data_IF_047655447651
#
_entry.id   IF_047655447651
#
_cell.length_a   1.000
_cell.length_b   1.000
_cell.length_c   1.000
_cell.angle_alpha   90.00
_cell.angle_beta   90.00
_cell.angle_gamma   90.00
#
_symmetry.space_group_name_H-M   'P 1'
#
loop_
_entity.id
_entity.type
_entity.pdbx_description
1 polymer ?
#
# COMPACT_ATOMS: atom_id res chain seq x y z
N UNK A 1 -5.84 -10.12 -2.01
CA UNK A 1 -4.89 -9.78 -2.94
C UNK A 1 -3.67 -10.65 -2.85
N UNK A 2 -2.72 -10.36 -3.51
CA UNK A 2 -1.46 -11.47 -3.32
C UNK A 2 -0.44 -10.09 -3.77
N UNK A 3 0.90 -11.33 -2.49
CA UNK A 3 1.96 -10.21 -2.25
C UNK A 3 2.45 -9.41 -4.14
N UNK A 4 2.21 -10.45 -5.28
CA UNK A 4 2.59 -9.61 -6.39
C UNK A 4 1.65 -8.75 -6.52
N UNK A 5 0.63 -8.45 -6.29
CA UNK A 5 -0.65 -7.52 -6.63
C UNK A 5 -0.18 -6.80 -5.99
N UNK A 6 0.08 -6.62 -4.26
CA UNK A 6 0.53 -5.51 -3.79
C UNK A 6 1.95 -4.93 -4.02
N UNK A 7 2.66 -5.08 -4.79
CA UNK A 7 4.19 -4.60 -5.58
C UNK A 7 3.78 -3.80 -6.59
N UNK A 8 2.71 -4.55 -7.71
CA UNK A 8 2.10 -3.70 -9.13
C UNK A 8 1.42 -2.58 -7.99
N UNK A 9 0.75 -2.19 -6.98
CA UNK A 9 0.43 -1.45 -6.61
C UNK A 9 0.97 -0.61 -6.08
N UNK A 10 2.47 -0.64 -4.80
CA UNK A 10 3.77 0.10 -5.17
C UNK A 10 4.14 0.49 -6.15
N UNK A 11 4.83 0.13 -7.11
CA UNK A 11 5.46 0.51 -8.23
C UNK A 11 4.27 1.46 -9.16
N UNK A 12 2.58 1.48 -9.26
CA UNK A 12 2.03 2.34 -9.76
C UNK A 12 1.96 3.35 -9.27
N UNK A 13 1.62 3.60 -7.87
CA UNK A 13 1.19 4.83 -7.03
C UNK A 13 2.93 5.55 -6.96
N UNK A 14 4.10 4.94 -6.80
CA UNK A 14 5.21 5.22 -7.11
C UNK A 14 5.23 6.13 -8.28
N UNK A 15 4.36 5.72 -9.63
CA UNK A 15 4.87 6.39 -10.66
C UNK A 15 4.07 7.43 -10.32
N UNK A 16 2.80 7.72 -10.12
CA UNK A 16 1.55 8.27 -9.77
C UNK A 16 1.98 9.74 -9.45
N UNK A 17 2.63 8.92 -8.01
CA UNK A 17 2.81 10.45 -7.22
C UNK A 17 4.24 11.01 -7.14
N UNK A 18 5.23 10.38 -7.82
CA UNK A 18 6.36 10.63 -8.53
C UNK A 18 7.10 10.70 -6.48
N UNK A 19 6.89 9.78 -6.42
CA UNK A 19 7.27 9.38 -5.12
C UNK A 19 8.08 7.65 -4.70
N UNK A 20 9.16 7.37 -4.76
CA UNK A 20 10.06 6.32 -4.80
C UNK A 20 9.76 5.57 -3.39
N UNK A 21 8.95 6.07 -2.27
CA UNK A 21 8.62 4.96 -1.55
C UNK A 21 6.70 5.60 -1.23
N UNK A 22 6.28 4.26 -0.54
CA UNK A 22 5.42 4.52 -0.02
C UNK A 22 4.61 3.96 0.71
N UNK A 23 4.15 4.22 1.51
CA UNK A 23 3.66 3.55 3.24
C UNK A 23 2.17 2.76 2.09
N UNK A 24 2.07 1.39 2.94
CA UNK A 24 0.86 0.73 3.12
C UNK A 24 0.76 0.63 4.50
N UNK A 25 -0.85 0.85 4.66
CA UNK A 25 -1.73 0.44 5.71
C UNK A 25 -2.64 -0.02 5.17
N UNK A 26 -3.93 -0.54 6.16
CA UNK A 26 -4.83 -1.66 6.52
C UNK A 26 -4.70 -2.55 6.00
N UNK A 27 -5.80 -3.78 5.67
CA UNK A 27 -5.62 -5.19 6.14
C UNK A 27 -4.43 -5.69 5.32
N UNK A 28 -4.03 -5.25 3.82
CA UNK A 28 -3.28 -5.87 3.03
C UNK A 28 -1.49 -5.52 3.58
N UNK A 29 -1.17 -4.72 4.18
CA UNK A 29 -0.22 -4.28 4.78
C UNK A 29 0.51 -5.13 5.63
N UNK A 30 -0.24 -6.67 5.59
CA UNK A 30 0.41 -7.98 6.49
C UNK A 30 1.15 -8.62 5.54
N UNK A 31 0.70 -8.57 4.18
CA UNK A 31 1.61 -9.16 2.83
C UNK A 31 3.37 -8.43 2.95
N UNK A 32 3.44 -7.50 3.76
CA UNK A 32 5.21 -6.80 3.87
C UNK A 32 5.75 -7.79 4.64
N UNK A 33 4.58 -8.44 6.38
CA UNK A 33 5.25 -8.66 7.39
C UNK A 33 5.26 -10.38 7.11
N UNK A 34 4.07 -11.22 6.00
CA UNK A 34 3.71 -12.72 5.96
C UNK A 34 3.32 -12.82 4.01
N UNK A 35 4.82 -12.98 3.29
CA UNK A 35 4.29 -12.94 2.02
C UNK A 35 3.46 -13.51 1.60
N UNK A 36 3.35 -14.94 2.24
CA UNK A 36 2.47 -15.75 1.68
C UNK A 36 1.15 -16.10 2.82
N UNK A 37 0.72 -14.88 3.11
CA UNK A 37 -0.53 -14.57 3.82
C UNK A 37 -1.62 -15.70 3.31
N UNK A 38 -2.14 -16.31 4.35
CA UNK A 38 -3.47 -17.43 4.11
C UNK A 38 -4.43 -16.59 3.03
N UNK A 39 -5.03 -17.22 2.21
CA UNK A 39 -5.82 -16.35 1.64
C UNK A 39 -6.97 -15.78 2.51
N UNK A 40 -7.44 -16.42 3.47
CA UNK A 40 -8.78 -15.65 4.64
C UNK A 40 -8.48 -13.98 4.75
N UNK A 41 -7.20 -13.94 5.15
CA UNK A 41 -6.51 -12.84 5.36
C UNK A 41 -6.47 -11.66 4.06
N UNK A 42 -6.31 -11.90 2.98
CA UNK A 42 -6.62 -11.56 1.67
C UNK A 42 -7.64 -10.98 0.79
N UNK A 43 -8.86 -11.47 1.23
CA UNK A 43 -10.02 -11.40 0.30
C UNK A 43 -10.24 -9.76 -0.08
N UNK A 44 -9.45 -8.88 1.04
CA UNK A 44 -9.46 -7.54 -0.05
C UNK A 44 -8.80 -7.36 -1.37
N UNK A 45 -9.72 -6.59 -2.26
CA UNK A 45 -8.79 -5.98 -3.34
C UNK A 45 -8.21 -4.78 -3.22
N UNK A 46 -8.48 -4.09 -2.10
CA UNK A 46 -7.93 -2.88 -1.85
C UNK A 46 -6.81 -2.56 -0.87
N UNK A 47 -5.56 -1.67 -0.99
CA UNK A 47 -5.02 -1.35 -0.88
C UNK A 47 -4.78 0.06 0.06
N UNK A 48 -4.69 0.21 1.12
CA UNK A 48 -4.38 1.75 1.45
C UNK A 48 -3.26 2.24 1.37
N UNK A 49 -2.71 3.41 0.89
CA UNK A 49 -1.65 3.68 0.32
C UNK A 49 -1.17 5.57 0.29
N UNK A 50 0.30 5.57 1.19
CA UNK A 50 0.45 7.26 1.38
C UNK A 50 1.35 7.36 0.59
N UNK A 51 1.71 8.46 0.07
CA UNK A 51 2.91 8.34 -0.74
C UNK A 51 4.08 9.33 0.30
N UNK A 52 4.73 8.64 0.97
CA UNK A 52 5.33 9.15 2.43
C UNK A 52 6.51 10.44 2.09
N UNK A 53 6.89 10.99 1.14
CA UNK A 53 7.62 12.19 1.23
C UNK A 53 6.73 13.21 0.25
N UNK A 54 5.58 12.83 -0.13
CA UNK A 54 4.63 13.84 -0.79
C UNK A 54 3.04 13.72 -0.72
N UNK A 55 2.69 13.50 0.24
CA UNK A 55 1.68 13.02 1.28
C UNK A 55 0.80 13.74 0.00
N UNK A 56 0.45 14.67 0.13
CA UNK A 56 -0.66 15.49 -0.44
C UNK A 56 -0.84 15.01 -2.14
N UNK A 57 -0.36 14.02 -2.64
CA UNK A 57 -0.68 13.26 -4.01
C UNK A 57 -1.25 12.27 -3.58
N UNK A 58 -2.01 11.56 -2.71
CA UNK A 58 -2.85 10.77 -2.70
C UNK A 58 -3.64 10.72 -3.09
N UNK A 59 -4.30 12.03 -3.35
CA UNK A 59 -5.58 12.10 -4.57
C UNK A 59 -5.54 11.71 -5.73
N UNK A 60 -3.92 11.80 -6.20
CA UNK A 60 -3.80 11.50 -7.40
C UNK A 60 -3.64 9.64 -7.98
N UNK A 61 -3.29 9.03 -6.44
CA UNK A 61 -3.50 7.74 -6.74
C UNK A 61 -4.34 7.22 -6.86
N UNK A 62 -5.57 7.97 -5.63
CA UNK A 62 -7.28 7.25 -5.69
C UNK A 62 -7.85 7.47 -7.18
N UNK A 63 -7.30 9.29 -8.08
CA UNK A 63 -7.99 9.05 -8.78
C UNK A 63 -7.51 8.87 -10.20
N UNK A 64 -5.96 7.68 -9.90
CA UNK A 64 -5.68 7.04 -11.39
C UNK A 64 -5.79 5.54 -11.10
N UNK A 65 -6.00 5.11 -9.75
CA UNK A 65 -5.53 3.60 -9.54
C UNK A 65 -6.82 2.83 -8.45
N UNK A 66 -7.69 3.69 -8.42
CA UNK A 66 -8.95 3.68 -6.84
C UNK A 66 -9.75 2.62 -7.37
N UNK A 67 -10.56 2.65 -6.84
CA UNK A 67 -12.06 2.09 -6.42
C UNK A 67 -13.33 2.65 -8.11
N UNK A 68 -13.04 1.79 -8.72
CA UNK A 68 -13.75 2.16 -9.98
C UNK A 68 -13.21 2.52 -11.32
N UNK A 69 -11.71 2.75 -11.45
CA UNK A 69 -10.90 3.02 -12.27
C UNK A 69 -10.58 2.09 -13.17
N UNK A 70 -9.98 1.85 -14.49
CA UNK A 70 -10.02 1.54 -15.41
C UNK A 70 -8.69 0.36 -14.83
N UNK A 71 -7.85 0.80 -13.69
CA UNK A 71 -6.81 -0.12 -13.30
C UNK A 71 -7.31 -0.88 -12.06
N UNK A 72 -8.59 -0.88 -11.71
CA UNK A 72 -9.02 -1.88 -11.07
C UNK A 72 -10.18 -2.69 -11.74
N UNK A 73 -10.48 -1.96 -13.06
CA UNK A 73 -11.58 -2.61 -13.94
C UNK A 73 -10.45 -3.71 -14.86
N UNK A 74 -9.40 -3.55 -14.88
CA UNK A 74 -7.80 -4.08 -15.46
C UNK A 74 -7.88 -6.12 -14.92
N UNK A 75 -7.00 -5.12 -13.26
CA UNK A 75 -6.49 -6.28 -12.63
C UNK A 75 -7.37 -6.59 -11.78
N UNK A 76 -8.44 -5.74 -11.40
CA UNK A 76 -9.64 -6.68 -10.16
C UNK A 76 -9.06 -6.15 -8.93
N UNK A 77 -7.92 -5.45 -8.67
CA UNK A 77 -7.50 -4.87 -6.94
C UNK A 77 -7.24 -3.03 -7.75
N UNK A 78 -7.21 -2.66 -6.31
CA UNK A 78 -7.08 -1.08 -5.99
C UNK A 78 -6.36 -0.54 -5.06
N UNK A 79 -6.05 0.84 -5.37
CA UNK A 79 -5.42 1.30 -4.38
C UNK A 79 -6.71 2.75 -3.44
N UNK A 80 -6.73 3.00 -2.05
CA UNK A 80 -7.07 4.12 -1.68
C UNK A 80 -5.76 4.94 -1.39
N UNK A 81 -5.83 6.27 -2.32
CA UNK A 81 -4.57 7.41 -1.32
C UNK A 81 -5.14 8.08 0.15
N UNK A 82 -4.46 7.49 1.08
CA UNK A 82 -5.11 8.01 2.48
C UNK A 82 -4.05 9.16 2.36
N UNK A 83 -4.49 9.72 3.72
CA UNK A 83 -3.71 10.74 4.17
C UNK A 83 -3.32 10.60 5.86
N UNK A 84 -1.78 11.11 6.31
CA UNK A 84 -1.78 10.76 7.48
C UNK A 84 -2.68 11.08 8.47
N UNK A 85 -3.67 11.86 8.37
CA UNK A 85 -4.62 12.36 9.42
C UNK A 85 -5.83 11.21 9.39
N UNK A 86 -5.28 10.82 8.30
CA UNK A 86 -6.72 9.62 8.16
C UNK A 86 -6.41 7.70 8.97
N UNK A 87 -5.38 7.67 8.72
CA UNK A 87 -4.34 6.47 9.15
C UNK A 87 -4.45 6.69 10.73
N UNK A 88 -4.60 5.51 11.27
CA UNK A 88 -4.49 5.33 12.41
C UNK A 88 -3.21 4.16 12.81
N UNK A 89 -2.03 5.26 12.84
CA UNK A 89 -0.63 5.18 12.96
C UNK A 89 -0.21 5.10 14.94
N UNK A 90 -0.08 3.73 15.32
CA UNK A 90 0.61 3.85 16.34
C UNK A 90 1.89 4.15 16.97
N UNK A 91 1.64 4.82 18.16
CA UNK A 91 3.30 5.82 18.65
C UNK A 91 4.36 4.60 18.29
N UNK A 92 5.60 5.21 16.97
CA UNK A 92 6.80 4.86 17.11
C UNK A 92 6.63 3.76 15.82
N UNK A 93 5.48 3.89 14.68
CA UNK A 93 5.60 3.37 13.57
C UNK A 93 6.25 3.11 12.53
N UNK A 94 6.77 4.36 12.25
CA UNK A 94 8.10 5.12 11.26
C UNK A 94 9.08 4.05 11.71
N UNK A 95 9.48 3.79 12.99
CA UNK A 95 10.77 2.74 13.28
C UNK A 95 10.32 1.30 12.62
N UNK A 96 9.35 0.65 12.84
CA UNK A 96 8.75 -0.68 12.74
C UNK A 96 8.39 -1.22 11.34
N UNK A 97 8.45 -0.44 10.08
CA UNK A 97 7.65 -0.23 9.02
C UNK A 97 8.72 -1.69 8.06
N UNK A 98 8.23 -2.25 7.43
CA UNK A 98 8.54 -3.04 6.88
C UNK A 98 8.73 -2.94 5.37
N UNK A 99 9.74 -3.35 4.71
CA UNK A 99 9.98 -2.71 3.51
C UNK A 99 9.66 -4.10 2.35
N UNK A 100 9.00 -3.45 1.35
CA UNK A 100 8.33 -4.53 0.13
C UNK A 100 9.33 -3.68 -0.84
N UNK A 101 10.22 -4.26 -1.63
CA UNK A 101 11.14 -3.96 -2.55
C UNK A 101 11.62 -5.24 -3.62
N UNK A 102 11.51 -4.95 -4.83
CA UNK A 102 11.77 -6.02 -5.75
C UNK A 102 11.69 -5.71 -6.95
N UNK A 103 11.91 -6.31 -8.33
CA UNK A 103 11.73 -6.16 -9.56
C UNK A 103 10.57 -5.43 -10.18
N UNK A 104 9.57 -5.99 -9.39
CA UNK A 104 8.22 -5.66 -9.68
C UNK A 104 7.68 -4.48 -9.01
N UNK A 105 8.39 -3.43 -8.11
CA UNK A 105 7.87 -2.73 -7.41
C UNK A 105 8.64 -1.88 -8.44
N UNK A 106 9.88 -2.05 -9.39
CA UNK A 106 10.27 -1.00 -10.73
C UNK A 106 11.11 0.02 -9.76
N UNK A 107 11.95 0.32 -8.76
CA UNK A 107 13.34 0.48 -8.14
C UNK A 107 12.18 1.32 -6.64
N UNK A 108 10.53 0.92 -6.51
CA UNK A 108 10.09 1.86 -5.24
C UNK A 108 10.28 0.64 -4.22
N UNK A 109 9.98 1.40 -3.28
CA UNK A 109 10.07 0.35 -1.73
C UNK A 109 8.53 1.15 -1.32
N UNK A 110 7.50 -0.06 -0.76
CA UNK A 110 6.83 -0.44 -0.04
C UNK A 110 7.22 -0.08 1.19
N UNK A 111 6.57 0.48 2.06
CA UNK A 111 6.91 0.24 3.84
C UNK A 111 5.26 0.36 4.17
N UNK A 112 5.55 -1.08 4.88
CA UNK A 112 4.50 -1.56 4.80
C UNK A 112 4.28 -1.55 6.77
N UNK A 113 3.03 -1.19 7.41
CA UNK A 113 2.81 -1.38 8.76
C UNK A 113 3.05 -2.88 9.36
N UNK A 114 4.16 -3.31 10.12
CA UNK A 114 4.31 -4.64 10.88
C UNK A 114 2.98 -4.89 11.50
N UNK A 115 2.77 -6.31 11.66
CA UNK A 115 1.74 -7.05 12.77
C UNK A 115 1.09 -6.16 13.62
N UNK A 116 1.94 -5.91 14.19
CA UNK A 116 1.64 -5.45 15.84
C UNK A 116 0.99 -4.18 16.03
N UNK A 117 1.40 -3.40 14.56
CA UNK A 117 0.59 -1.60 14.35
C UNK A 117 -0.75 -1.85 13.61
N UNK A 118 -0.47 -3.64 12.94
CA UNK A 118 -2.12 -3.14 12.17
C UNK A 118 -3.09 -3.75 13.12
N UNK A 119 -2.38 -4.59 14.43
CA UNK A 119 -4.05 -5.02 15.20
C UNK A 119 -4.06 -3.55 16.20
N UNK A 120 -3.39 -3.03 16.32
CA UNK A 120 -3.79 -1.35 17.07
C UNK A 120 -4.38 -0.36 16.47
N UNK A 121 -3.61 -0.57 14.95
CA UNK A 121 -4.88 0.78 13.80
C UNK A 121 -6.15 0.65 13.97
#
# INVERSE_FOLDING_TARGET
MKRRDLEHIIRAAAGIADDPEIIVTGSQAVLGSIPDAPVSLLVSAEADVIPKNRPERAELIEGAIGEGSLFHDTFGYYANGVGYETAVLPKGWEKRLVPVRSADTGGATGWCLELHDLVLS
#
